data_IF_637690192528
#
_entry.id   IF_637690192528
#
_cell.length_a   1.000
_cell.length_b   1.000
_cell.length_c   1.000
_cell.angle_alpha   90.00
_cell.angle_beta   90.00
_cell.angle_gamma   90.00
#
_symmetry.space_group_name_H-M   'P 1'
#
loop_
_entity.id
_entity.type
_entity.pdbx_description
1 polymer ?
#
# COMPACT_ATOMS: atom_id res chain seq x y z
N UNK A 1 -24.15 23.50 -11.06
CA UNK A 1 -22.74 22.82 -12.34
C UNK A 1 -21.99 22.14 -11.18
N UNK A 2 -22.21 20.73 -10.96
CA UNK A 2 -21.37 20.01 -9.89
C UNK A 2 -19.45 20.46 -10.32
N UNK A 3 -18.77 21.37 -9.69
CA UNK A 3 -17.40 21.86 -9.89
C UNK A 3 -16.74 20.25 -9.88
N UNK A 4 -15.83 20.13 -10.55
CA UNK A 4 -14.46 19.10 -10.49
C UNK A 4 -14.16 18.22 -9.57
N UNK A 5 -14.51 16.89 -9.81
CA UNK A 5 -14.50 15.95 -8.40
C UNK A 5 -13.31 15.58 -8.87
N UNK A 6 -12.73 15.32 -7.10
CA UNK A 6 -11.26 14.31 -7.07
C UNK A 6 -11.50 13.10 -7.53
N UNK A 7 -10.62 12.32 -8.20
CA UNK A 7 -10.52 10.55 -7.38
C UNK A 7 -10.67 10.15 -6.23
N UNK A 8 -11.06 9.58 -5.64
CA UNK A 8 -10.93 8.62 -4.48
C UNK A 8 -9.77 7.35 -4.52
N UNK A 9 -8.96 7.68 -4.22
CA UNK A 9 -7.90 6.71 -4.10
C UNK A 9 -7.18 5.92 -2.91
N UNK A 10 -7.53 4.69 -2.96
CA UNK A 10 -7.14 3.85 -1.62
C UNK A 10 -5.67 3.15 -2.29
N UNK A 11 -4.81 3.47 -1.30
CA UNK A 11 -3.70 3.27 -1.78
C UNK A 11 -3.55 1.84 -0.70
N UNK A 12 -2.73 0.83 -0.98
CA UNK A 12 -2.46 -0.08 -0.46
C UNK A 12 -1.27 -1.29 -0.23
N UNK A 13 -0.18 -1.18 0.65
CA UNK A 13 0.47 -2.08 0.32
C UNK A 13 0.31 -3.18 0.67
N UNK A 14 1.30 -4.23 -0.51
CA UNK A 14 0.74 -5.87 -0.59
C UNK A 14 0.91 -6.44 0.91
N UNK A 15 0.42 -7.49 0.96
CA UNK A 15 0.31 -8.28 1.98
C UNK A 15 1.64 -9.12 2.45
N UNK A 16 1.44 -9.26 3.41
CA UNK A 16 3.11 -10.04 4.09
C UNK A 16 3.35 -11.21 2.86
N UNK A 17 4.70 -10.88 2.43
CA UNK A 17 5.03 -11.96 1.21
C UNK A 17 6.20 -12.88 2.19
N UNK A 18 6.18 -13.97 1.23
CA UNK A 18 7.37 -15.14 1.70
C UNK A 18 8.64 -14.49 2.27
N UNK A 19 9.33 -14.89 3.16
CA UNK A 19 11.11 -15.06 2.86
C UNK A 19 11.28 -15.73 1.95
N UNK A 20 12.67 -15.39 1.42
CA UNK A 20 13.47 -16.31 0.52
C UNK A 20 14.47 -16.35 -0.60
N UNK A 21 15.26 -16.28 -1.18
CA UNK A 21 15.99 -15.96 -2.38
C UNK A 21 15.36 -15.53 -3.31
N UNK A 22 14.05 -15.26 -3.55
CA UNK A 22 13.78 -14.14 -4.92
C UNK A 22 13.80 -13.02 -4.87
N UNK A 23 13.69 -12.22 -5.78
CA UNK A 23 13.56 -10.48 -5.72
C UNK A 23 11.96 -10.88 -5.45
N UNK A 24 11.30 -11.19 -6.29
CA UNK A 24 9.66 -10.89 -6.30
C UNK A 24 9.10 -12.15 -5.73
N UNK A 25 8.80 -12.27 -4.39
CA UNK A 25 8.16 -13.49 -3.75
C UNK A 25 6.82 -13.43 -3.41
N UNK A 26 5.84 -14.56 -3.70
CA UNK A 26 4.39 -14.53 -3.57
C UNK A 26 3.99 -13.96 -1.93
N UNK A 27 3.06 -13.81 -1.96
CA UNK A 27 2.19 -13.81 -0.94
C UNK A 27 2.60 -14.99 0.09
N UNK A 28 2.91 -15.16 1.53
CA UNK A 28 2.99 -16.01 2.52
C UNK A 28 1.13 -16.45 2.78
N UNK A 29 0.58 -17.26 3.58
CA UNK A 29 -0.39 -17.98 3.60
C UNK A 29 -1.13 -16.39 4.88
N UNK A 30 -0.43 -16.18 5.83
CA UNK A 30 -0.69 -14.86 6.34
C UNK A 30 -1.11 -13.68 5.47
N UNK A 31 -0.38 -13.34 4.80
CA UNK A 31 -0.24 -12.66 3.41
C UNK A 31 -1.38 -12.63 2.47
N UNK A 32 -2.03 -14.01 2.01
CA UNK A 32 -3.06 -14.62 1.28
C UNK A 32 -4.36 -14.40 2.54
N UNK A 33 -4.45 -14.33 3.63
CA UNK A 33 -5.82 -14.16 4.57
C UNK A 33 -5.80 -12.52 4.69
N UNK A 34 -4.66 -11.95 4.65
CA UNK A 34 -4.95 -10.33 4.88
C UNK A 34 -5.03 -10.01 3.71
N UNK A 35 -5.04 -10.04 2.06
CA UNK A 35 -5.34 -9.34 0.88
C UNK A 35 -7.13 -9.97 1.08
N UNK A 36 -7.63 -11.48 1.20
CA UNK A 36 -8.86 -11.52 1.50
C UNK A 36 -9.27 -10.47 2.51
N UNK A 37 -9.34 -10.64 3.72
CA UNK A 37 -10.39 -9.33 4.47
C UNK A 37 -9.72 -7.75 3.97
N UNK A 38 -8.86 -7.93 3.44
CA UNK A 38 -9.03 -6.19 2.21
C UNK A 38 -9.76 -6.30 1.10
N UNK A 39 -10.03 -7.57 0.43
CA UNK A 39 -10.50 -7.70 -0.67
C UNK A 39 -12.77 -7.36 -0.16
N UNK A 40 -12.43 -8.45 1.20
CA UNK A 40 -14.05 -8.16 1.41
C UNK A 40 -14.60 -6.83 2.43
N UNK A 41 -13.32 -6.54 2.85
CA UNK A 41 -13.61 -4.67 3.05
C UNK A 41 -13.53 -3.44 1.99
N UNK A 42 -13.00 -3.76 1.36
CA UNK A 42 -12.99 -2.48 0.26
C UNK A 42 -13.88 -2.90 -0.99
N UNK A 43 -14.67 -3.84 -1.02
CA UNK A 43 -15.64 -4.35 -2.03
C UNK A 43 -16.64 -3.40 -1.96
N UNK A 44 -16.89 -2.87 -0.40
CA UNK A 44 -17.99 -1.90 -0.10
C UNK A 44 -17.82 -0.61 -0.67
N UNK A 45 -16.31 -0.10 -0.87
CA UNK A 45 -16.23 1.28 -1.44
C UNK A 45 -16.39 1.18 -2.23
N UNK A 46 -16.48 0.01 -3.28
CA UNK A 46 -17.17 0.38 -4.63
C UNK A 46 -16.25 0.61 -5.67
N UNK A 47 -14.20 0.42 -5.82
CA UNK A 47 -13.94 0.71 -6.87
C UNK A 47 -14.16 0.26 -8.00
N UNK A 48 -14.48 1.33 -9.03
CA UNK A 48 -14.36 1.26 -10.30
C UNK A 48 -13.10 0.25 -10.77
N UNK A 49 -12.06 0.54 -10.87
CA UNK A 49 -10.96 0.43 -11.10
C UNK A 49 -9.78 -0.45 -10.10
N UNK A 50 -9.08 -1.88 -10.03
CA UNK A 50 -8.04 -2.09 -9.57
C UNK A 50 -6.20 -1.95 -9.81
N UNK A 51 -5.79 -1.15 -9.54
CA UNK A 51 -4.04 -0.94 -10.03
C UNK A 51 -3.75 -2.07 -8.95
N UNK A 52 -2.52 -2.24 -9.65
CA UNK A 52 -1.22 -2.87 -8.95
C UNK A 52 0.05 -2.86 -9.71
N UNK A 53 1.28 -2.99 -8.72
CA UNK A 53 2.93 -3.32 -9.28
C UNK A 53 2.47 -4.71 -9.92
N UNK A 54 3.19 -4.83 -10.80
CA UNK A 54 3.59 -6.10 -11.75
C UNK A 54 4.13 -7.26 -10.60
N UNK A 55 4.58 -6.71 -9.54
CA UNK A 55 5.20 -7.71 -9.35
C UNK A 55 4.21 -8.86 -8.10
N UNK A 56 4.44 -9.98 -7.96
CA UNK A 56 3.88 -10.89 -7.57
C UNK A 56 2.48 -10.66 -6.30
N UNK A 57 3.69 -10.30 -5.13
CA UNK A 57 3.07 -9.76 -3.93
C UNK A 57 2.30 -8.73 -3.86
N UNK A 58 1.97 -8.21 -4.93
CA UNK A 58 1.08 -6.88 -4.58
C UNK A 58 0.17 -7.42 -5.73
N UNK A 59 0.11 -8.01 -6.99
CA UNK A 59 -0.90 -8.35 -7.74
C UNK A 59 -1.67 -9.30 -7.17
N UNK A 60 -0.95 -10.10 -6.32
CA UNK A 60 -1.92 -11.46 -5.78
C UNK A 60 -2.64 -10.63 -4.43
N UNK A 61 -2.10 -9.16 -3.87
CA UNK A 61 -3.33 -8.65 -2.96
C UNK A 61 -4.38 -8.41 -3.39
N UNK A 62 -4.20 -7.65 -5.13
CA UNK A 62 -5.14 -6.72 -5.55
C UNK A 62 -6.43 -7.87 -6.00
N UNK A 63 -5.64 -9.08 -6.03
CA UNK A 63 -6.60 -10.25 -6.70
C UNK A 63 -8.12 -10.71 -6.14
N UNK A 64 -8.18 -10.69 -4.83
CA UNK A 64 -9.24 -11.24 -3.96
C UNK A 64 -10.27 -9.59 -4.45
N UNK A 65 -9.77 -9.09 -4.56
CA UNK A 65 -10.85 -7.28 -4.20
C UNK A 65 -11.35 -7.24 -6.41
N UNK A 66 -10.48 -7.92 -6.81
CA UNK A 66 -10.66 -7.97 -8.22
C UNK A 66 -11.70 -8.42 -8.19
N UNK A 67 -11.36 -9.82 -8.06
CA UNK A 67 -12.71 -11.28 -8.40
C UNK A 67 -13.66 -10.12 -7.88
N UNK A 68 -14.42 -10.46 -6.40
CA UNK A 68 -15.13 -9.76 -5.88
C UNK A 68 -15.86 -8.40 -7.10
N UNK A 69 -15.58 -7.83 -7.51
CA UNK A 69 -15.77 -6.59 -8.33
C UNK A 69 -16.00 -7.01 -9.82
N UNK A 70 -15.82 -8.01 -9.94
CA UNK A 70 -15.66 -8.56 -11.40
C UNK A 70 -14.74 -7.83 -12.68
N UNK A 71 -13.75 -6.90 -11.99
CA UNK A 71 -12.89 -6.64 -12.56
C UNK A 71 -11.37 -7.51 -12.45
N UNK A 72 -10.69 -6.48 -13.95
CA UNK A 72 -9.26 -7.00 -14.13
C UNK A 72 -8.37 -6.70 -12.87
N UNK A 73 -7.14 -7.17 -12.61
CA UNK A 73 -5.84 -5.93 -12.01
C UNK A 73 -5.04 -5.69 -13.37
N UNK A 74 -4.88 -4.35 -13.25
CA UNK A 74 -4.23 -3.62 -13.90
C UNK A 74 -3.04 -3.20 -13.70
N UNK A 75 -2.01 -4.39 -13.98
CA UNK A 75 -0.52 -4.02 -13.84
C UNK A 75 0.16 -2.92 -13.92
N UNK A 76 0.62 -2.26 -13.09
CA UNK A 76 1.69 -0.97 -13.87
C UNK A 76 2.93 -1.11 -13.03
N UNK A 77 4.26 -1.23 -13.80
CA UNK A 77 5.27 -0.90 -13.53
C UNK A 77 6.17 -0.01 -12.58
N UNK A 78 5.15 1.33 -12.65
CA UNK A 78 5.59 2.56 -12.13
C UNK A 78 4.94 2.38 -10.77
N UNK A 79 3.81 1.54 -10.43
CA UNK A 79 4.17 1.33 -8.77
C UNK A 79 5.07 0.28 -8.25
N UNK A 80 6.29 -0.06 -9.24
CA UNK A 80 6.66 -0.70 -8.18
C UNK A 80 7.59 -0.43 -7.05
N UNK A 81 8.33 -1.16 -6.18
CA UNK A 81 9.28 -0.51 -5.05
C UNK A 81 10.54 -0.34 -5.89
N UNK A 82 11.20 0.85 -5.15
CA UNK A 82 12.47 1.39 -5.62
C UNK A 82 13.30 -0.38 -5.73
N UNK A 83 13.84 0.16 -6.96
CA UNK A 83 15.28 -0.41 -7.42
C UNK A 83 16.20 -0.74 -6.16
N UNK A 84 16.46 -2.09 -5.62
CA UNK A 84 17.37 -2.50 -4.32
C UNK A 84 18.83 -2.94 -6.12
N UNK A 85 19.68 -3.04 -5.03
CA UNK A 85 21.42 -3.29 -5.49
C UNK A 85 21.17 -4.96 -5.10
N UNK A 86 20.19 -5.74 -4.38
CA UNK A 86 19.82 -6.94 -3.20
C UNK A 86 19.40 -7.82 -4.27
N UNK A 87 19.64 -9.14 -5.04
CA UNK A 87 19.51 -10.24 -5.71
C UNK A 87 18.52 -10.73 -5.30
N UNK A 88 17.86 -10.74 -3.79
CA UNK A 88 17.05 -10.81 -3.49
C UNK A 88 15.80 -10.56 -2.38
N UNK A 89 14.70 -10.35 -1.63
CA UNK A 89 14.13 -10.04 -1.41
C UNK A 89 13.85 -10.52 0.57
N UNK A 90 14.46 -8.99 1.21
CA UNK A 90 14.65 -8.98 2.74
C UNK A 90 13.18 -8.35 2.92
N UNK A 91 12.48 -8.64 4.01
CA UNK A 91 11.62 -7.96 5.14
C UNK A 91 12.35 -7.39 5.99
N UNK A 92 11.54 -6.03 5.91
CA UNK A 92 12.26 -5.18 7.20
C UNK A 92 12.89 -6.16 8.43
N UNK A 93 11.80 -6.78 8.82
CA UNK A 93 11.62 -7.91 10.44
C UNK A 93 12.78 -8.58 10.41
N UNK A 94 13.11 -9.56 9.23
CA UNK A 94 14.16 -10.24 9.24
C UNK A 94 15.55 -9.99 9.22
N UNK A 95 15.33 -8.52 9.47
CA UNK A 95 17.22 -7.76 9.71
C UNK A 95 17.48 -7.20 10.83
N UNK A 96 15.80 -7.61 11.72
CA UNK A 96 15.80 -7.16 13.14
C UNK A 96 17.84 -7.13 13.94
N UNK A 97 18.02 -7.84 13.67
CA UNK A 97 19.57 -8.29 14.40
C UNK A 97 20.98 -7.84 13.43
N UNK A 98 20.47 -6.94 12.21
CA UNK A 98 21.63 -5.95 11.40
C UNK A 98 21.43 -4.44 11.84
N UNK A 99 22.35 -3.57 11.85
CA UNK A 99 22.34 -2.46 11.70
C UNK A 99 21.18 -1.31 10.71
N UNK A 100 20.61 -2.30 9.78
CA UNK A 100 19.70 -1.80 8.90
C UNK A 100 18.61 -1.89 9.54
N UNK A 101 18.13 -2.55 9.74
CA UNK A 101 17.19 -3.07 10.46
C UNK A 101 16.87 -2.58 12.24
N UNK A 102 17.52 -2.36 12.76
CA UNK A 102 17.67 -1.61 13.95
C UNK A 102 17.23 -0.12 13.27
N UNK A 103 17.64 0.75 12.22
CA UNK A 103 17.52 2.21 12.14
C UNK A 103 15.83 1.93 11.29
N UNK A 104 15.66 0.78 10.97
CA UNK A 104 14.15 1.09 10.40
C UNK A 104 13.46 0.96 11.81
N UNK A 105 13.49 0.09 12.95
CA UNK A 105 12.91 0.23 13.94
C UNK A 105 12.83 1.63 14.87
N UNK A 106 13.80 2.16 14.52
CA UNK A 106 13.97 3.35 15.33
C UNK A 106 14.00 4.65 14.75
N UNK A 107 12.48 4.16 13.40
CA UNK A 107 12.41 5.01 12.36
C UNK A 107 13.44 6.02 11.67
N UNK A 108 14.37 5.35 11.59
CA UNK A 108 15.89 6.34 11.31
C UNK A 108 15.72 5.20 9.59
N UNK A 109 14.55 5.73 8.39
CA UNK A 109 14.21 5.07 7.53
C UNK A 109 15.43 5.19 6.14
N UNK A 110 15.98 6.28 6.34
CA UNK A 110 17.10 7.34 5.27
C UNK A 110 18.26 6.10 5.16
N UNK A 111 18.27 5.24 6.83
CA UNK A 111 19.91 4.57 6.93
C UNK A 111 19.98 2.98 6.43
N UNK A 112 18.08 2.85 6.78
CA UNK A 112 17.44 1.31 5.81
C UNK A 112 17.91 1.54 4.17
N UNK A 113 17.80 2.02 3.42
CA UNK A 113 17.58 2.28 1.65
C UNK A 113 18.78 3.66 1.58
N UNK A 114 20.15 3.03 1.63
CA UNK A 114 20.66 4.34 1.18
C UNK A 114 20.98 4.29 -0.58
N UNK A 115 20.76 3.44 -1.38
CA UNK A 115 20.88 3.30 -2.46
C UNK A 115 20.23 3.38 -3.98
N UNK A 116 18.86 4.22 -3.62
CA UNK A 116 17.95 4.10 -4.28
C UNK A 116 17.60 5.86 -4.65
N UNK A 117 17.48 5.78 -5.98
CA UNK A 117 16.76 7.16 -7.00
C UNK A 117 15.60 7.80 -6.16
N UNK A 118 15.18 8.38 -5.13
CA UNK A 118 14.10 8.48 -4.76
C UNK A 118 13.43 10.18 -5.29
N UNK A 119 14.11 10.75 -6.28
CA UNK A 119 13.85 11.30 -7.41
C UNK A 119 12.84 11.14 -8.13
N UNK A 120 13.54 9.83 -8.61
CA UNK A 120 12.77 9.34 -9.84
C UNK A 120 11.72 8.59 -9.67
N UNK A 121 12.09 7.81 -8.49
CA UNK A 121 11.01 7.08 -7.50
C UNK A 121 9.32 8.21 -7.87
N UNK A 122 9.84 9.22 -6.94
CA UNK A 122 8.60 10.05 -6.45
C UNK A 122 7.95 10.43 -7.68
N UNK A 123 8.74 11.33 -8.71
CA UNK A 123 8.23 11.54 -10.23
C UNK A 123 7.24 10.48 -10.71
N UNK A 124 7.92 9.16 -10.85
CA UNK A 124 7.33 8.28 -11.32
C UNK A 124 5.90 7.56 -10.29
N UNK A 125 6.02 7.54 -9.31
CA UNK A 125 4.54 7.23 -8.34
C UNK A 125 3.66 8.22 -8.78
N UNK A 126 3.94 9.91 -8.41
CA UNK A 126 3.09 10.86 -8.53
C UNK A 126 2.36 11.18 -10.00
N UNK A 127 3.59 10.51 -11.17
CA UNK A 127 2.90 10.73 -12.22
C UNK A 127 1.59 9.18 -12.87
N UNK A 128 2.21 8.27 -11.71
CA UNK A 128 1.06 7.42 -12.02
C UNK A 128 0.01 8.13 -11.36
N UNK A 129 -0.20 7.80 -10.14
CA UNK A 129 -1.44 8.49 -9.27
C UNK A 129 -2.10 9.62 -10.30
N UNK A 130 -1.99 10.58 -11.14
CA UNK A 130 -1.92 12.01 -11.79
C UNK A 130 -2.77 10.89 -12.74
N UNK A 131 -2.37 10.22 -13.62
CA UNK A 131 -2.32 9.47 -14.90
C UNK A 131 -3.61 8.54 -14.44
N UNK A 132 -3.68 7.85 -13.30
CA UNK A 132 -4.59 7.21 -12.71
C UNK A 132 -6.15 7.95 -12.53
N UNK A 133 -6.33 9.55 -11.43
CA UNK A 133 -6.93 10.47 -11.37
C UNK A 133 -7.03 10.93 -12.70
N UNK A 134 -6.87 11.15 -13.52
CA UNK A 134 -7.67 11.65 -14.77
C UNK A 134 -8.48 10.70 -15.37
N UNK A 135 -8.13 9.50 -15.75
CA UNK A 135 -9.08 8.36 -15.77
C UNK A 135 -10.34 8.25 -15.15
N UNK A 136 -9.88 8.41 -14.04
CA UNK A 136 -11.07 8.23 -13.04
C UNK A 136 -11.83 9.51 -12.20
N UNK A 137 -12.05 10.43 -13.04
CA UNK A 137 -13.05 11.78 -12.19
C UNK A 137 -13.96 11.57 -11.62
N UNK A 138 -13.59 11.40 -10.39
CA UNK A 138 -14.86 11.86 -9.25
C UNK A 138 -15.35 10.34 -8.98
N UNK A 139 -14.27 9.57 -8.98
CA UNK A 139 -14.62 8.14 -8.89
C UNK A 139 -13.65 6.86 -7.92
N UNK A 140 -13.79 6.22 -7.62
CA UNK A 140 -13.18 5.34 -6.68
C UNK A 140 -12.17 4.34 -7.16
N UNK A 141 -11.28 4.01 -6.64
CA UNK A 141 -10.24 3.29 -7.39
C UNK A 141 -9.16 2.59 -6.26
N UNK A 142 -8.97 1.55 -6.00
CA UNK A 142 -7.42 0.63 -5.05
C UNK A 142 -6.35 0.53 -6.28
N UNK A 143 -5.45 1.19 -5.16
CA UNK A 143 -4.00 0.84 -5.71
C UNK A 143 -3.17 -0.42 -5.06
N UNK A 144 -2.60 -1.18 -5.71
CA UNK A 144 -1.79 -1.63 -4.67
C UNK A 144 -0.18 -1.90 -4.82
N UNK A 145 0.29 -1.39 -4.02
CA UNK A 145 2.01 -0.81 -4.12
C UNK A 145 2.68 -1.01 -3.16
N UNK A 146 3.45 -0.51 -2.63
CA UNK A 146 5.02 -1.24 -1.60
C UNK A 146 5.08 -0.19 -0.66
N UNK A 147 5.59 -0.36 0.60
CA UNK A 147 5.86 0.06 1.95
C UNK A 147 6.98 1.82 1.40
N UNK A 148 7.72 1.24 0.54
CA UNK A 148 8.69 2.79 0.15
C UNK A 148 7.93 3.62 -0.73
N UNK A 149 7.44 2.73 -2.05
CA UNK A 149 7.00 3.87 -3.18
C UNK A 149 5.76 4.47 -2.15
N UNK A 150 4.77 4.20 -1.10
CA UNK A 150 3.31 4.62 -0.92
C UNK A 150 3.92 5.51 -0.02
N UNK A 151 5.53 5.82 0.77
CA UNK A 151 5.94 6.41 1.58
C UNK A 151 6.10 7.36 1.12
N UNK A 152 6.92 7.48 -0.29
CA UNK A 152 7.69 8.44 -1.12
C UNK A 152 6.29 9.74 -1.86
N UNK A 153 5.21 8.64 -2.42
CA UNK A 153 4.37 9.43 -2.74
C UNK A 153 3.46 10.35 -1.75
N UNK A 154 3.36 9.67 -0.20
CA UNK A 154 2.34 9.94 0.15
C UNK A 154 3.32 10.93 1.03
N UNK A 155 4.50 11.00 1.23
CA UNK A 155 5.58 12.11 1.87
C UNK A 155 5.50 13.57 0.97
N UNK A 156 5.87 13.24 -0.59
CA UNK A 156 5.46 14.06 -1.63
C UNK A 156 3.91 15.29 -1.27
N UNK A 157 3.13 14.33 -1.18
CA UNK A 157 1.88 14.69 -1.01
C UNK A 157 1.59 16.14 -0.44
N UNK A 158 2.14 15.36 1.64
CA UNK A 158 2.12 16.34 2.36
C UNK A 158 3.19 17.68 2.68
N UNK A 159 4.26 17.26 1.35
CA UNK A 159 5.48 18.30 1.75
C UNK A 159 6.86 17.84 2.33
N UNK A 160 6.92 16.64 2.70
CA UNK A 160 7.37 16.02 3.59
C UNK A 160 9.47 15.73 3.44
N UNK A 161 9.87 16.45 3.04
CA UNK A 161 11.43 16.06 2.83
C UNK A 161 11.91 14.77 3.10
N UNK A 162 11.32 14.12 4.25
CA UNK A 162 11.45 12.69 4.48
C UNK A 162 10.72 11.76 3.75
N UNK A 163 11.64 10.64 2.86
CA UNK A 163 11.47 10.19 2.06
C UNK A 163 10.06 9.04 3.17
N UNK A 164 10.52 8.93 4.52
CA UNK A 164 9.55 7.43 5.33
C UNK A 164 9.22 8.42 6.34
N UNK A 165 7.89 8.82 6.79
CA UNK A 165 7.56 9.38 7.67
C UNK A 165 6.69 8.30 8.39
N UNK A 166 6.22 7.49 8.05
CA UNK A 166 5.73 6.11 9.00
C UNK A 166 6.07 4.25 8.34
N UNK A 167 5.80 3.79 9.24
CA UNK A 167 6.00 2.24 8.97
C UNK A 167 4.15 2.00 8.44
N UNK A 168 4.51 1.90 7.29
CA UNK A 168 2.95 1.01 6.44
C UNK A 168 2.88 -0.36 6.88
N UNK A 169 1.89 -0.64 7.54
CA UNK A 169 1.90 -2.00 8.21
C UNK A 169 1.74 -3.30 6.22
N UNK A 170 1.40 -4.27 6.70
CA UNK A 170 1.35 -5.24 5.69
C UNK A 170 -0.46 -4.97 5.68
N UNK A 171 -1.02 -5.19 4.13
CA UNK A 171 -1.69 -4.46 3.70
C UNK A 171 -3.03 -3.01 4.64
N UNK A 172 -2.35 -3.03 4.77
CA UNK A 172 -2.15 -1.32 5.24
C UNK A 172 -2.87 -0.50 3.84
N UNK A 173 -3.80 0.22 4.61
CA UNK A 173 -4.63 1.23 3.45
C UNK A 173 -4.30 2.62 3.70
N UNK A 174 -3.74 3.56 2.88
CA UNK A 174 -3.81 4.76 3.14
C UNK A 174 -5.07 5.66 2.27
N UNK A 175 -5.59 6.37 2.43
CA UNK A 175 -6.70 7.53 1.50
C UNK A 175 -6.45 8.57 1.12
N UNK A 176 -6.30 8.77 -0.39
CA UNK A 176 -5.99 9.88 -0.84
C UNK A 176 -6.82 10.24 -2.22
N UNK A 177 -7.04 11.47 -2.17
CA UNK A 177 -8.02 12.09 -3.35
C UNK A 177 -6.96 12.97 -4.44
N UNK A 178 -7.08 12.76 -5.70
CA UNK A 178 -6.40 13.10 -7.02
C UNK A 178 -7.15 14.01 -7.70
N UNK A 179 -6.82 15.32 -7.34
CA UNK A 179 -7.76 16.41 -8.02
C UNK A 179 -7.67 16.88 -9.54
N UNK A 180 -8.39 16.76 -10.25
CA UNK A 180 -8.04 17.21 -11.73
C UNK A 180 -6.71 18.57 -11.83
N UNK A 181 -6.68 19.14 -11.10
CA UNK A 181 -5.63 20.00 -11.23
C UNK A 181 -4.25 19.23 -10.92
N UNK A 182 -4.11 18.17 -10.44
CA UNK A 182 -2.82 17.76 -9.99
C UNK A 182 -2.56 17.79 -8.69
N UNK A 183 -3.10 18.29 -7.58
CA UNK A 183 -3.45 18.08 -6.19
C UNK A 183 -3.59 16.84 -5.98
N UNK A 184 -2.46 16.37 -5.30
CA UNK A 184 -2.60 15.29 -4.14
C UNK A 184 -3.21 15.62 -2.69
N UNK A 185 -4.35 15.28 -1.82
CA UNK A 185 -4.32 15.41 -1.08
C UNK A 185 -4.82 14.06 -0.01
N UNK A 186 -4.29 13.99 1.17
CA UNK A 186 -4.08 12.66 2.03
C UNK A 186 -5.25 12.73 2.83
N UNK A 187 -6.00 12.25 2.85
CA UNK A 187 -7.28 12.17 3.88
C UNK A 187 -6.73 10.92 5.36
N UNK A 188 -6.26 9.98 4.95
CA UNK A 188 -5.89 8.89 5.94
C UNK A 188 -4.67 8.58 5.69
N UNK A 189 -3.73 7.84 6.67
CA UNK A 189 -2.79 6.55 6.24
C UNK A 189 -2.81 5.78 7.25
N UNK A 190 -2.42 4.44 7.29
CA UNK A 190 -2.15 3.37 7.83
C UNK A 190 -3.54 2.67 8.44
N UNK A 191 -4.42 2.43 8.06
CA UNK A 191 -5.61 1.79 8.49
C UNK A 191 -5.23 0.38 8.08
N UNK A 192 -5.48 -0.25 9.58
CA UNK A 192 -5.74 -1.70 9.76
C UNK A 192 -6.66 -2.31 10.43
N UNK A 193 -7.53 -1.49 10.38
CA UNK A 193 -8.81 -2.50 11.07
C UNK A 193 -9.50 -3.35 10.48
N UNK A 194 -9.88 -3.14 9.20
CA UNK A 194 -9.91 -4.66 8.65
C UNK A 194 -9.45 -5.73 9.14
N UNK A 195 -8.30 -5.95 9.50
CA UNK A 195 -7.15 -7.05 9.58
C UNK A 195 -7.45 -7.32 11.18
N UNK A 196 -8.50 -6.98 12.03
CA UNK A 196 -8.57 -7.56 13.30
C UNK A 196 -10.14 -7.57 13.55
N UNK A 197 -10.33 -7.91 12.50
CA UNK A 197 -12.45 -8.65 12.69
C UNK A 197 -12.44 -9.03 13.74
N UNK A 198 -11.71 -10.04 14.45
CA UNK A 198 -12.21 -10.93 15.52
C UNK A 198 -12.33 -9.92 16.92
N UNK A 199 -10.76 -8.87 16.61
CA UNK A 199 -10.89 -7.81 18.18
C UNK A 199 -12.14 -6.99 18.16
N UNK A 200 -12.62 -6.53 16.89
CA UNK A 200 -14.10 -5.59 16.54
C UNK A 200 -15.40 -6.51 16.82
N UNK A 201 -15.54 -7.68 16.96
CA UNK A 201 -16.32 -8.50 17.14
C UNK A 201 -16.36 -8.65 18.99
N UNK A 202 -15.34 -8.84 19.34
CA UNK A 202 -15.50 -9.59 20.74
C UNK A 202 -15.15 -7.47 21.46
N UNK A 203 -15.15 -6.52 20.90
CA UNK A 203 -15.70 -5.54 21.74
C UNK A 203 -17.16 -5.14 21.38
N UNK A 204 -17.74 -5.72 19.94
CA UNK A 204 -18.97 -5.10 19.47
C UNK A 204 -20.13 -6.02 20.43
N UNK A 205 -19.46 -7.24 21.07
CA UNK A 205 -20.01 -8.20 21.65
C UNK A 205 -19.77 -8.50 22.80
N UNK A 206 -19.16 -7.57 23.49
CA UNK A 206 -18.73 -7.21 25.21
C UNK A 206 -18.48 -8.77 25.67
N UNK A 207 -17.98 -9.19 24.60
CA UNK A 207 -17.24 -10.65 25.02
C UNK A 207 -16.16 -10.73 25.87
N UNK A 208 -16.25 -10.27 27.41
CA UNK A 208 -14.67 -10.07 28.05
C UNK A 208 -14.18 -11.59 28.30
N UNK A 209 -14.69 -12.52 27.64
CA UNK A 209 -14.26 -14.21 28.15
C UNK A 209 -13.41 -14.21 27.01
N UNK A 210 -12.45 -13.08 26.32
CA UNK A 210 -11.00 -13.59 25.29
C UNK A 210 -9.41 -13.22 25.74
N UNK A 211 -9.28 -12.60 27.15
CA UNK A 211 -8.72 -12.12 27.77
C UNK A 211 -8.16 -13.13 28.53
N UNK A 212 -8.11 -13.94 28.41
CA UNK A 212 -7.18 -15.06 29.80
C UNK A 212 -6.49 -16.00 28.84
#
# INVERSE_FOLDING_TARGET
MTGPRPTTVFLVRHGLPTSGEHIDPPLSETGQAQAALLGAWLVHEQPVAVYASDYRRAWQTAAPLARLLGLEVQQRKGLREWASSRTHYVRPEDLAHTPEGRAFAEGRFEDFVPDHDRVALRATMVGELRGIGDRHPGQTVAVVSHGGALNTLLASAVGSERPFFFNPGYAAVSRMQVWPDGRLVVASVNETAHLAPQRLRAFLTNDKAATE
#
